data_IF_910561514526
#
_entry.id   IF_910561514526
#
_cell.length_a   1.000
_cell.length_b   1.000
_cell.length_c   1.000
_cell.angle_alpha   90.00
_cell.angle_beta   90.00
_cell.angle_gamma   90.00
#
_symmetry.space_group_name_H-M   'P 1'
#
loop_
_entity.id
_entity.type
_entity.pdbx_description
1 polymer ?
#
# COMPACT_ATOMS: atom_id res chain seq x y z
N UNK A 1 22.98 -7.37 14.38
CA UNK A 1 22.36 -8.90 14.20
C UNK A 1 21.53 -8.37 13.12
N UNK A 2 21.94 -8.31 11.54
CA UNK A 2 20.93 -8.43 10.15
C UNK A 2 20.49 -9.71 10.11
N UNK A 3 19.28 -9.81 10.74
CA UNK A 3 18.32 -11.10 10.22
C UNK A 3 18.20 -10.69 9.31
N UNK A 4 18.53 -12.10 8.22
CA UNK A 4 18.18 -11.81 6.63
C UNK A 4 16.81 -11.79 6.61
N UNK A 5 15.94 -11.35 5.75
CA UNK A 5 15.23 -11.16 5.76
C UNK A 5 14.85 -12.44 4.88
N UNK A 6 14.19 -12.97 5.18
CA UNK A 6 13.76 -15.12 4.88
C UNK A 6 12.90 -14.61 3.74
N UNK A 7 12.56 -14.41 2.78
CA UNK A 7 12.45 -14.34 1.42
C UNK A 7 12.05 -15.53 1.15
N UNK A 8 11.66 -16.31 2.31
CA UNK A 8 10.96 -17.33 2.15
C UNK A 8 9.23 -17.73 1.50
N UNK A 9 9.62 -18.14 0.21
CA UNK A 9 8.26 -18.36 -0.12
C UNK A 9 7.63 -19.79 0.32
N UNK A 10 7.46 -19.37 1.80
CA UNK A 10 6.48 -19.87 2.93
C UNK A 10 4.93 -20.64 1.71
N UNK A 11 5.14 -22.27 2.14
CA UNK A 11 3.24 -21.99 1.24
C UNK A 11 2.48 -21.73 2.52
N UNK A 12 1.70 -20.66 2.12
CA UNK A 12 0.67 -19.98 2.77
C UNK A 12 0.48 -18.78 1.73
N UNK A 13 -1.34 -18.26 2.32
CA UNK A 13 -1.87 -16.79 1.42
C UNK A 13 -1.32 -15.89 1.87
N UNK A 14 -1.00 -15.58 3.34
CA UNK A 14 0.28 -14.73 3.93
C UNK A 14 1.69 -14.65 3.62
N UNK A 15 2.27 -13.88 3.48
CA UNK A 15 4.10 -13.46 3.51
C UNK A 15 4.34 -12.49 3.80
N UNK A 16 5.11 -12.31 3.95
CA UNK A 16 6.44 -10.96 3.85
C UNK A 16 7.05 -10.73 2.64
N UNK A 17 6.93 -9.26 2.82
CA UNK A 17 8.09 -8.99 1.40
C UNK A 17 8.63 -7.59 2.04
N UNK A 18 9.83 -7.06 0.69
CA UNK A 18 9.93 -5.45 0.77
C UNK A 18 9.10 -4.43 1.14
N UNK A 19 7.81 -4.80 0.43
CA UNK A 19 6.52 -3.72 1.07
C UNK A 19 5.99 -4.18 1.87
N UNK A 20 6.24 -4.98 3.13
CA UNK A 20 5.65 -5.53 3.71
C UNK A 20 4.65 -6.53 3.93
N UNK A 21 3.39 -7.05 4.55
CA UNK A 21 2.78 -7.96 4.48
C UNK A 21 1.54 -8.07 3.12
N UNK A 22 1.92 -9.39 2.52
CA UNK A 22 1.42 -9.59 0.97
C UNK A 22 0.40 -10.41 0.66
N UNK A 23 -0.45 -10.53 -0.24
CA UNK A 23 -1.06 -11.94 -0.63
C UNK A 23 0.45 -12.50 -1.60
N UNK A 24 0.29 -14.02 -1.40
CA UNK A 24 1.62 -14.82 -1.80
C UNK A 24 1.15 -15.06 -3.53
N UNK A 25 2.24 -14.29 -4.34
CA UNK A 25 2.33 -14.65 -5.22
C UNK A 25 1.99 -13.27 -6.12
N UNK A 26 1.38 -12.65 -5.04
CA UNK A 26 1.00 -10.94 -5.65
C UNK A 26 1.22 -10.08 -5.57
N UNK A 27 1.31 -8.97 -5.93
CA UNK A 27 1.36 -7.87 -5.38
C UNK A 27 0.49 -6.94 -5.07
N UNK A 28 -0.49 -7.87 -3.84
CA UNK A 28 -1.50 -6.84 -2.99
C UNK A 28 -1.02 -7.09 -1.47
N UNK A 29 -1.17 -5.81 -1.13
CA UNK A 29 -0.79 -5.96 0.74
C UNK A 29 -2.17 -6.14 1.04
N UNK A 30 -1.65 -6.30 2.49
CA UNK A 30 -2.73 -6.18 3.69
C UNK A 30 -3.18 -5.43 3.63
N UNK A 31 -2.56 -4.35 3.59
CA UNK A 31 -3.01 -2.68 3.91
C UNK A 31 -3.79 -2.12 3.28
N UNK A 32 -3.55 -2.37 1.77
CA UNK A 32 -4.76 -2.28 0.54
C UNK A 32 -6.02 -2.95 1.46
N UNK A 33 -5.78 -4.24 1.45
CA UNK A 33 -7.24 -4.62 2.08
C UNK A 33 -8.26 -4.01 2.97
N UNK A 34 -7.31 -3.57 4.06
CA UNK A 34 -7.59 -3.33 4.80
C UNK A 34 -8.09 -1.84 5.10
N UNK A 35 -7.74 -1.16 4.39
CA UNK A 35 -8.03 0.37 3.85
C UNK A 35 -9.27 0.00 3.30
N UNK A 36 -9.43 -0.82 2.24
CA UNK A 36 -10.99 -1.15 1.71
C UNK A 36 -11.95 -1.61 2.61
N UNK A 37 -11.85 -2.26 3.52
CA UNK A 37 -12.66 -3.20 4.66
C UNK A 37 -12.76 -1.74 5.66
N UNK A 38 -11.72 -1.02 6.04
CA UNK A 38 -12.07 0.52 6.82
C UNK A 38 -13.27 1.29 5.98
N UNK A 39 -12.66 1.30 4.55
CA UNK A 39 -13.98 1.74 4.04
C UNK A 39 -15.66 1.59 3.82
N UNK A 40 -15.38 0.42 4.39
CA UNK A 40 -16.86 -0.23 4.43
C UNK A 40 -17.27 -1.58 3.44
N UNK A 41 -16.05 -1.54 2.63
CA UNK A 41 -16.23 -2.69 1.06
C UNK A 41 -17.08 -3.77 1.86
N UNK A 42 -17.63 -4.36 1.25
CA UNK A 42 -17.79 -5.90 1.56
C UNK A 42 -16.50 -6.34 0.89
N UNK A 43 -16.41 -7.88 1.62
CA UNK A 43 -14.91 -8.89 0.93
C UNK A 43 -15.37 -9.75 -0.32
N UNK A 44 -16.39 -9.72 -0.08
CA UNK A 44 -16.90 -10.41 -1.08
C UNK A 44 -16.56 -9.33 -2.96
N UNK A 45 -17.11 -7.74 -2.74
CA UNK A 45 -16.59 -7.27 -3.64
C UNK A 45 -15.40 -6.98 -4.19
N UNK A 46 -14.59 -6.91 -2.81
CA UNK A 46 -12.87 -6.36 -2.92
C UNK A 46 -12.44 -7.79 -3.24
N UNK A 47 -12.88 -9.18 -3.10
CA UNK A 47 -11.96 -10.24 -3.94
C UNK A 47 -12.33 -9.91 -5.47
N UNK A 48 -13.43 -9.89 -5.96
CA UNK A 48 -13.26 -9.59 -7.31
C UNK A 48 -12.40 -8.45 -7.93
N UNK A 49 -12.24 -7.27 -7.12
CA UNK A 49 -11.86 -6.13 -7.78
C UNK A 49 -10.30 -6.87 -7.40
N UNK A 50 -9.76 -6.93 -6.64
CA UNK A 50 -8.38 -7.72 -6.49
C UNK A 50 -7.68 -9.02 -7.19
N UNK A 51 -9.27 -9.58 -8.24
CA UNK A 51 -9.20 -10.88 -8.74
C UNK A 51 -8.20 -11.83 -8.00
N UNK A 52 -8.55 -12.19 -6.54
CA UNK A 52 -8.36 -13.09 -5.35
C UNK A 52 -9.39 -14.20 -5.24
N UNK A 53 -9.03 -15.33 -5.21
CA UNK A 53 -9.86 -16.39 -5.24
C UNK A 53 -10.91 -16.32 -3.25
N UNK A 54 -11.49 -16.96 -3.42
CA UNK A 54 -12.63 -17.31 -2.20
C UNK A 54 -11.88 -17.67 -0.92
N UNK A 55 -11.01 -18.64 -0.72
CA UNK A 55 -10.27 -19.37 -0.75
C UNK A 55 -8.60 -18.14 -0.16
N UNK A 56 -8.29 -17.62 -1.10
CA UNK A 56 -7.39 -16.56 -1.11
C UNK A 56 -7.78 -15.77 -0.10
N UNK A 57 -8.78 -14.47 -0.26
CA UNK A 57 -9.42 -14.04 0.39
C UNK A 57 -9.73 -14.10 2.09
N UNK A 58 -10.63 -15.44 2.24
CA UNK A 58 -10.84 -15.75 3.84
C UNK A 58 -9.55 -16.02 4.35
N UNK A 59 -8.87 -16.53 3.82
CA UNK A 59 -6.89 -16.75 4.53
C UNK A 59 -6.30 -15.46 4.55
N UNK A 60 -6.15 -14.55 4.48
CA UNK A 60 -6.35 -13.23 4.47
C UNK A 60 -7.28 -12.45 5.63
N UNK A 61 -8.14 -12.86 5.46
CA UNK A 61 -9.27 -12.50 7.06
C UNK A 61 -9.18 -12.89 7.82
N UNK A 62 -8.58 -14.22 7.98
CA UNK A 62 -8.51 -14.93 8.91
C UNK A 62 -7.00 -14.78 9.50
N UNK A 63 -6.12 -14.44 8.87
CA UNK A 63 -4.89 -14.45 9.36
C UNK A 63 -4.84 -12.56 9.82
N UNK A 64 -5.59 -11.80 9.17
CA UNK A 64 -5.92 -10.31 9.99
C UNK A 64 -6.52 -10.31 11.17
N UNK A 65 -7.72 -11.18 11.41
CA UNK A 65 -8.10 -11.63 12.71
C UNK A 65 -7.67 -12.29 13.90
N UNK A 66 -7.07 -12.85 13.30
CA UNK A 66 -6.06 -13.75 13.90
C UNK A 66 -4.69 -12.60 15.04
N UNK A 67 -4.04 -11.88 13.91
CA UNK A 67 -3.35 -11.02 14.48
C UNK A 67 -3.80 -9.35 14.83
N UNK A 68 -5.26 -9.69 15.14
CA UNK A 68 -5.16 -8.06 15.01
C UNK A 68 -4.44 -6.64 15.55
N UNK A 69 -4.03 -7.27 16.79
CA UNK A 69 -3.15 -6.11 17.23
C UNK A 69 -1.71 -5.99 17.20
N UNK A 70 -1.42 -6.54 16.26
CA UNK A 70 0.00 -6.36 15.81
C UNK A 70 0.10 -6.01 14.71
N UNK A 71 -0.86 -6.52 13.21
CA UNK A 71 -1.02 -6.12 12.10
C UNK A 71 -1.92 -4.65 12.43
N UNK A 72 -3.01 -3.92 13.34
CA UNK A 72 -3.00 -3.06 13.35
C UNK A 72 -2.17 -1.86 13.84
N UNK A 73 -1.13 -2.27 14.82
CA UNK A 73 0.08 -1.30 15.07
C UNK A 73 0.47 -1.33 13.83
N UNK A 74 1.25 -2.52 13.00
CA UNK A 74 1.65 -2.36 11.70
C UNK A 74 1.20 -1.40 10.57
N UNK A 75 -0.05 -1.53 10.58
CA UNK A 75 -0.87 -1.10 9.59
C UNK A 75 -0.86 0.63 9.92
N UNK A 76 -1.07 0.92 11.07
CA UNK A 76 -0.83 2.88 11.73
C UNK A 76 0.24 3.15 11.30
N UNK A 77 1.96 2.73 11.40
CA UNK A 77 2.89 2.54 11.17
C UNK A 77 3.02 2.91 10.18
N UNK A 78 2.44 2.01 9.27
CA UNK A 78 2.68 1.87 7.44
C UNK A 78 2.06 3.14 6.45
N UNK A 79 0.53 3.22 7.28
CA UNK A 79 -0.25 4.64 6.78
C UNK A 79 0.15 6.25 7.27
N UNK A 80 1.13 6.30 8.66
CA UNK A 80 1.46 7.01 8.82
C UNK A 80 2.44 8.05 7.95
N UNK A 81 3.49 6.56 7.99
CA UNK A 81 4.60 6.75 6.63
C UNK A 81 4.04 7.20 5.26
N UNK A 82 3.04 6.61 5.18
CA UNK A 82 2.40 6.73 3.59
C UNK A 82 2.30 8.61 3.37
N UNK A 83 1.27 9.16 4.58
CA UNK A 83 0.79 10.16 4.47
C UNK A 83 2.12 11.41 5.22
N UNK A 84 3.27 10.70 5.81
CA UNK A 84 4.48 12.07 5.48
C UNK A 84 5.08 11.82 4.14
N UNK A 85 5.12 10.83 3.29
CA UNK A 85 5.72 11.20 2.32
C UNK A 85 4.99 12.04 1.34
N UNK A 86 3.33 11.25 1.06
CA UNK A 86 3.08 12.08 0.65
C UNK A 86 2.73 13.79 0.60
N UNK A 87 2.87 13.90 2.19
CA UNK A 87 3.08 15.75 2.44
C UNK A 87 4.36 16.20 1.89
N UNK A 88 5.86 15.46 2.39
CA UNK A 88 6.99 15.65 1.52
C UNK A 88 6.88 15.58 0.09
N UNK A 89 6.56 14.59 -0.43
CA UNK A 89 5.92 14.64 -2.08
C UNK A 89 5.31 16.17 -2.07
N UNK A 90 3.90 16.64 -2.25
CA UNK A 90 3.39 17.54 -2.16
C UNK A 90 3.86 18.77 -2.09
N UNK A 91 4.62 19.21 -0.92
CA UNK A 91 5.62 20.41 -0.72
C UNK A 91 6.53 20.70 -1.68
N UNK A 92 7.09 19.43 -2.13
CA UNK A 92 8.74 19.70 -2.91
C UNK A 92 7.65 19.75 -4.42
N UNK A 93 6.90 19.40 -4.94
CA UNK A 93 5.90 19.58 -5.92
C UNK A 93 5.35 20.94 -6.14
N UNK A 94 5.25 21.46 -5.05
CA UNK A 94 4.54 23.05 -4.64
C UNK A 94 5.93 24.13 -4.98
N UNK A 95 6.65 23.54 -4.60
CA UNK A 95 8.15 24.22 -4.39
C UNK A 95 8.21 24.55 -5.86
N UNK A 96 8.47 23.60 -6.43
CA UNK A 96 9.15 23.15 -8.15
C UNK A 96 8.23 24.07 -8.94
N UNK A 97 6.84 24.04 -8.81
CA UNK A 97 6.05 24.87 -8.99
C UNK A 97 6.03 26.38 -8.93
N UNK A 98 6.58 26.91 -8.11
CA UNK A 98 7.19 28.29 -8.12
C UNK A 98 8.06 28.98 -8.84
N UNK A 99 8.97 27.54 -8.61
CA UNK A 99 10.54 28.00 -9.15
C UNK A 99 10.44 27.91 -11.10
N UNK A 100 9.28 27.03 -11.21
CA UNK A 100 8.59 27.19 -12.95
C UNK A 100 7.68 28.48 -13.04
N UNK A 101 8.52 29.60 -13.22
CA UNK A 101 8.03 30.21 -13.50
C UNK A 101 7.74 30.23 -15.70
N UNK A 102 6.90 31.33 -15.71
CA UNK A 102 6.70 30.57 -17.41
C UNK A 102 7.67 31.05 -17.87
N UNK A 103 7.69 29.76 -18.95
CA UNK A 103 8.66 29.97 -20.19
C UNK A 103 7.50 30.74 -20.99
N UNK A 104 7.53 32.23 -20.85
CA UNK A 104 6.61 33.16 -21.63
C UNK A 104 8.09 33.78 -22.50
N UNK A 105 8.79 33.06 -22.67
CA UNK A 105 10.06 33.69 -23.83
C UNK A 105 9.16 33.32 -25.35
N UNK A 106 8.57 34.84 -25.92
CA UNK A 106 8.42 35.37 -26.93
C UNK A 106 8.13 34.71 -28.43
N UNK A 107 7.26 34.22 -28.70
CA UNK A 107 6.67 34.01 -29.85
C UNK A 107 6.02 34.86 -30.21
N UNK A 108 6.47 36.05 -30.45
CA UNK A 108 6.09 37.34 -31.43
C UNK A 108 6.05 36.82 -32.84
N UNK A 109 5.09 36.46 -33.35
CA UNK A 109 4.71 36.33 -34.69
C UNK A 109 5.02 37.40 -35.37
N UNK A 110 6.06 37.40 -36.06
CA UNK A 110 6.52 38.56 -37.91
C UNK A 110 5.24 39.11 -38.15
#
# INVERSE_FOLDING_TARGET
MNEILETVVAPGVVRRSDRGLCVAGRRITLYLIEDHLRAGWPPHILRHWLRLSEREMAEVLDYINANRSDFDREYERVANQAAEREEYWRKHEQLRRKDLKPIRRNLTPE
#
